data_IF_108145937784
#
_entry.id   IF_108145937784
#
_cell.length_a   1.000
_cell.length_b   1.000
_cell.length_c   1.000
_cell.angle_alpha   90.00
_cell.angle_beta   90.00
_cell.angle_gamma   90.00
#
_symmetry.space_group_name_H-M   'P 1'
#
loop_
_entity.id
_entity.type
_entity.pdbx_description
1 polymer ?
#
# COMPACT_ATOMS: atom_id res chain seq x y z
N UNK A 1 -0.46 4.68 13.71
CA UNK A 1 -2.03 5.22 14.13
C UNK A 1 -3.50 4.34 14.39
N UNK A 2 -4.62 5.05 14.45
CA UNK A 2 -5.71 4.50 15.16
C UNK A 2 -6.63 3.99 13.53
N UNK A 3 -7.51 3.23 13.75
CA UNK A 3 -8.32 2.92 12.49
C UNK A 3 -9.79 1.78 13.44
N UNK A 4 -10.93 2.06 13.04
CA UNK A 4 -12.35 1.26 13.16
C UNK A 4 -12.07 0.27 12.50
N UNK A 5 -12.76 -1.10 13.38
CA UNK A 5 -12.93 -1.87 12.17
C UNK A 5 -14.61 -1.46 11.44
N UNK A 6 -14.19 -2.19 9.94
CA UNK A 6 -15.39 -2.07 9.23
C UNK A 6 -15.48 -0.45 8.63
N UNK A 7 -14.33 0.42 9.21
CA UNK A 7 -14.86 1.43 8.67
C UNK A 7 -13.70 1.86 7.78
N UNK A 8 -13.74 2.78 6.87
CA UNK A 8 -12.67 2.89 5.75
C UNK A 8 -11.56 3.87 6.41
N UNK A 9 -10.40 3.88 5.88
CA UNK A 9 -9.57 4.54 5.98
C UNK A 9 -8.68 4.99 4.76
N UNK A 10 -8.41 6.04 4.47
CA UNK A 10 -6.97 6.57 3.65
C UNK A 10 -5.66 6.47 4.20
N UNK A 11 -4.60 5.62 3.45
CA UNK A 11 -3.17 5.56 3.29
C UNK A 11 -2.74 6.29 2.58
N UNK A 12 -1.78 7.14 2.41
CA UNK A 12 -1.16 7.75 1.66
C UNK A 12 0.39 7.66 1.55
N UNK A 13 1.09 6.99 0.63
CA UNK A 13 1.78 6.41 0.20
C UNK A 13 2.95 7.08 -0.91
N UNK A 14 3.76 7.90 0.20
CA UNK A 14 4.96 9.16 -0.90
C UNK A 14 6.17 7.90 -1.26
N UNK A 15 6.36 8.43 -2.38
CA UNK A 15 7.12 7.41 -3.18
C UNK A 15 8.50 8.87 -3.80
N UNK A 16 9.64 8.49 -3.12
CA UNK A 16 10.65 9.74 -3.20
C UNK A 16 11.02 9.37 -4.76
N UNK A 17 11.19 10.10 -5.66
CA UNK A 17 11.93 9.90 -7.41
C UNK A 17 13.27 9.14 -6.92
N UNK A 18 13.54 8.21 -7.71
CA UNK A 18 14.62 7.42 -8.09
C UNK A 18 14.93 7.48 -9.62
N UNK A 19 14.84 8.01 -10.51
CA UNK A 19 14.72 8.17 -11.85
C UNK A 19 14.76 6.92 -13.11
N UNK A 20 13.71 6.37 -11.77
CA UNK A 20 13.40 4.73 -12.72
C UNK A 20 11.64 4.82 -13.70
N UNK A 21 11.41 4.45 -14.67
CA UNK A 21 10.30 4.76 -15.48
C UNK A 21 9.14 3.92 -14.81
N UNK A 22 9.97 3.15 -14.26
CA UNK A 22 8.71 1.80 -13.31
C UNK A 22 8.60 2.01 -11.98
N UNK A 23 6.81 1.80 -11.07
CA UNK A 23 7.10 1.86 -9.99
C UNK A 23 6.74 0.73 -9.38
N UNK A 24 7.13 -0.37 -8.91
CA UNK A 24 6.34 -1.06 -8.09
C UNK A 24 5.71 -1.35 -6.70
N UNK A 25 5.05 -1.35 -6.61
CA UNK A 25 4.69 -1.17 -4.80
C UNK A 25 4.27 -2.66 -4.46
N UNK A 26 4.59 -3.14 -3.57
CA UNK A 26 4.52 -4.46 -2.63
C UNK A 26 3.55 -4.27 -1.54
N UNK A 27 2.84 -4.82 -1.01
CA UNK A 27 2.50 -5.27 0.39
C UNK A 27 2.67 -6.39 0.50
N UNK A 28 2.74 -6.68 1.54
CA UNK A 28 2.40 -8.20 2.58
C UNK A 28 1.22 -8.75 2.75
N UNK A 29 1.68 -10.32 3.42
CA UNK A 29 0.20 -10.46 3.42
C UNK A 29 -0.43 -10.56 4.76
N UNK A 30 -0.41 -9.84 5.75
CA UNK A 30 -0.86 -9.02 6.75
C UNK A 30 -1.77 -8.16 5.84
N UNK A 31 -1.19 -7.36 4.83
CA UNK A 31 -2.33 -6.35 4.46
C UNK A 31 -3.43 -7.01 3.49
N UNK A 32 -2.97 -8.07 2.43
CA UNK A 32 -4.20 -8.66 2.12
C UNK A 32 -5.36 -9.44 3.29
N UNK A 33 -4.63 -10.21 4.19
CA UNK A 33 -5.61 -10.64 4.79
C UNK A 33 -6.60 -9.95 6.36
N UNK A 34 -5.84 -8.69 6.17
CA UNK A 34 -6.36 -8.55 7.62
C UNK A 34 -7.25 -6.69 7.15
N UNK A 35 -7.01 -6.55 5.83
CA UNK A 35 -7.68 -5.27 5.33
C UNK A 35 -8.41 -5.82 3.93
N UNK A 36 -9.78 -5.10 3.68
CA UNK A 36 -10.31 -4.87 2.16
C UNK A 36 -9.92 -3.67 1.49
N UNK A 37 -9.10 -3.84 0.23
CA UNK A 37 -8.77 -2.80 -0.30
C UNK A 37 -10.21 -2.55 -1.30
N UNK A 38 -9.84 -0.78 -1.18
CA UNK A 38 -11.31 -0.52 -1.98
C UNK A 38 -10.46 0.47 -2.88
N UNK A 39 -10.61 1.62 -3.06
CA UNK A 39 -9.90 2.25 -4.13
C UNK A 39 -8.73 3.25 -3.98
N UNK A 40 -8.01 3.00 -4.95
CA UNK A 40 -6.67 3.01 -5.21
C UNK A 40 -6.30 4.30 -6.33
N UNK A 41 -5.70 5.63 -5.54
CA UNK A 41 -5.56 7.04 -6.83
C UNK A 41 -4.18 7.04 -6.41
N UNK A 42 -3.36 7.33 -7.85
CA UNK A 42 -3.81 6.83 -9.42
C UNK A 42 -3.95 5.52 -9.07
N UNK A 43 -4.46 5.13 -10.01
CA UNK A 43 -4.98 3.77 -10.46
C UNK A 43 -3.85 2.82 -10.92
N UNK A 44 -3.12 1.97 -10.64
CA UNK A 44 -2.00 1.78 -11.06
C UNK A 44 -2.44 0.91 -12.51
N UNK A 45 -1.38 0.62 -13.55
CA UNK A 45 -1.59 0.49 -14.67
C UNK A 45 -1.50 -1.25 -14.95
N UNK A 46 -1.09 -1.79 -13.81
CA UNK A 46 -1.31 -3.34 -13.70
C UNK A 46 -1.58 -3.84 -12.14
N UNK A 47 -2.26 -4.36 -11.65
CA UNK A 47 -2.68 -5.11 -10.39
C UNK A 47 -2.42 -6.56 -9.80
N UNK A 48 -2.05 -6.90 -9.66
CA UNK A 48 -2.07 -8.50 -9.28
C UNK A 48 -1.72 -8.66 -7.83
N UNK A 49 -1.50 -9.80 -7.33
CA UNK A 49 -1.58 -10.97 -6.19
C UNK A 49 -0.36 -12.13 -6.30
N UNK A 50 0.94 -11.98 -5.87
CA UNK A 50 1.92 -12.92 -6.27
C UNK A 50 2.43 -13.91 -4.93
N UNK A 51 2.49 -14.25 -4.64
CA UNK A 51 3.78 -14.89 -3.55
C UNK A 51 3.11 -14.32 -1.73
N UNK A 52 1.70 -14.14 -1.75
CA UNK A 52 0.81 -13.75 -0.46
C UNK A 52 1.54 -12.27 -0.77
N UNK A 53 1.78 -11.80 -1.60
CA UNK A 53 1.87 -9.88 -1.79
C UNK A 53 0.95 -9.33 -2.65
N UNK A 54 0.39 -8.17 -2.95
CA UNK A 54 -0.27 -7.46 -3.17
C UNK A 54 0.49 -6.87 -4.65
N UNK A 55 0.51 -6.46 -5.56
CA UNK A 55 1.56 -5.35 -6.81
C UNK A 55 0.85 -4.50 -7.27
N UNK A 56 1.26 -3.28 -6.79
CA UNK A 56 0.59 -2.20 -7.96
C UNK A 56 1.91 -1.67 -8.61
N UNK A 57 1.50 -1.75 -9.69
CA UNK A 57 2.80 -1.27 -11.15
C UNK A 57 2.11 -0.20 -12.15
N UNK A 58 3.01 0.67 -11.67
CA UNK A 58 3.05 2.16 -12.16
C UNK A 58 4.16 2.35 -13.33
N UNK A 59 3.65 2.41 -15.03
CA UNK A 59 4.55 3.09 -15.77
C UNK A 59 4.26 4.54 -15.70
N UNK A 60 5.54 5.19 -15.33
CA UNK A 60 5.83 6.70 -15.77
C UNK A 60 7.10 7.11 -15.93
N UNK A 61 7.15 8.15 -17.04
CA UNK A 61 8.03 8.69 -17.53
C UNK A 61 8.49 9.10 -15.99
N UNK A 62 10.17 9.05 -16.68
CA UNK A 62 11.42 8.63 -15.75
C UNK A 62 11.33 10.42 -15.37
N UNK A 63 10.88 10.50 -13.76
CA UNK A 63 10.07 12.13 -13.52
C UNK A 63 10.93 11.96 -11.89
N UNK A 64 11.16 13.40 -11.86
CA UNK A 64 11.86 13.68 -10.74
C UNK A 64 11.26 14.35 -9.97
N UNK A 65 9.65 14.24 -10.12
CA UNK A 65 9.14 14.29 -8.44
C UNK A 65 8.22 13.44 -8.05
N UNK A 66 8.34 13.62 -6.68
CA UNK A 66 7.72 12.52 -6.02
C UNK A 66 5.95 12.11 -6.57
N UNK A 67 5.82 10.90 -6.12
CA UNK A 67 4.71 9.82 -6.82
C UNK A 67 3.95 9.76 -4.85
N UNK A 68 2.52 10.37 -5.05
CA UNK A 68 1.29 9.50 -4.08
C UNK A 68 0.86 8.92 -4.29
N UNK A 69 0.96 7.53 -3.48
CA UNK A 69 -0.69 7.04 -4.06
C UNK A 69 -1.59 6.89 -2.51
N UNK A 70 -2.36 7.03 -2.92
CA UNK A 70 -4.16 6.69 -1.71
C UNK A 70 -4.23 5.75 -2.14
N UNK A 71 -4.61 5.19 -1.05
CA UNK A 71 -5.15 3.36 -0.64
C UNK A 71 -6.35 3.74 0.46
N UNK A 72 -7.49 3.40 0.10
CA UNK A 72 -8.67 3.18 0.97
C UNK A 72 -8.63 1.59 1.42
N UNK A 73 -8.54 1.27 2.50
CA UNK A 73 -8.40 0.17 3.05
C UNK A 73 -9.52 0.42 4.28
N UNK A 74 -10.29 -1.29 4.51
CA UNK A 74 -11.10 -1.19 5.37
C UNK A 74 -10.90 -2.46 6.15
N UNK A 75 -10.60 -1.89 7.83
CA UNK A 75 -10.07 -3.30 8.58
C UNK A 75 -11.00 -4.43 8.33
N UNK A 76 -10.58 -5.88 8.65
CA UNK A 76 -11.38 -6.97 8.92
C UNK A 76 -11.45 -7.62 10.21
N UNK A 77 -10.43 -7.24 10.93
CA UNK A 77 -9.94 -7.39 12.06
C UNK A 77 -9.66 -6.46 13.44
N UNK A 78 -10.13 -6.41 14.47
CA UNK A 78 -9.62 -5.17 15.40
C UNK A 78 -8.38 -5.98 16.19
N UNK A 79 -7.67 -4.90 16.23
CA UNK A 79 -6.36 -5.05 17.25
C UNK A 79 -4.96 -4.61 16.75
N UNK A 80 -3.69 -5.12 17.09
CA UNK A 80 -2.64 -4.59 16.51
C UNK A 80 -2.24 -4.83 15.39
N UNK A 81 -2.20 -4.67 14.28
CA UNK A 81 -1.80 -5.13 12.51
C UNK A 81 -0.58 -4.44 11.90
N UNK A 82 0.68 -4.65 12.36
CA UNK A 82 2.24 -4.77 11.51
C UNK A 82 1.94 -4.88 10.05
N UNK A 83 1.69 -3.83 9.02
CA UNK A 83 1.68 -3.60 7.85
C UNK A 83 3.34 -3.24 7.17
N UNK A 84 3.75 -3.52 5.85
CA UNK A 84 5.04 -3.55 5.01
C UNK A 84 4.18 -3.69 3.78
N UNK A 85 4.85 -2.57 3.61
CA UNK A 85 5.59 -2.35 1.91
C UNK A 85 6.71 -1.68 1.25
N UNK A 86 6.90 -2.24 0.11
CA UNK A 86 7.99 -2.17 -0.58
C UNK A 86 7.84 -1.25 -1.71
N UNK A 87 9.06 -0.35 -2.76
CA UNK A 87 8.78 -0.37 -3.78
C UNK A 87 10.19 -0.28 -4.05
N UNK A 88 10.17 -1.54 -5.77
CA UNK A 88 11.27 -2.07 -6.48
C UNK A 88 11.28 -3.05 -5.95
N UNK A 89 11.77 -3.41 -5.11
CA UNK A 89 11.97 -4.34 -4.32
C UNK A 89 13.35 -4.34 -2.83
N UNK A 90 13.21 -2.32 -2.97
CA UNK A 90 13.97 -1.85 -1.73
C UNK A 90 13.79 -2.19 -0.49
N UNK A 91 14.20 -2.28 0.29
CA UNK A 91 13.98 -1.96 2.23
C UNK A 91 12.77 -1.91 2.40
N UNK A 92 12.22 -2.54 2.69
CA UNK A 92 10.39 -2.50 3.26
C UNK A 92 10.44 -1.48 4.52
N UNK A 93 9.59 -0.42 4.26
CA UNK A 93 8.53 0.57 5.77
C UNK A 93 7.75 -0.64 6.07
N UNK A 94 8.36 -0.45 7.33
CA UNK A 94 7.06 -1.17 8.32
C UNK A 94 6.23 -0.05 8.88
N UNK A 95 4.94 -0.72 9.37
CA UNK A 95 4.51 0.42 10.62
C UNK A 95 2.90 -0.47 10.93
N UNK A 96 2.82 0.27 11.93
CA UNK A 96 1.35 -0.45 13.21
C UNK A 96 0.23 0.73 12.93
N UNK A 97 -0.96 -0.43 12.86
CA UNK A 97 -2.34 0.48 13.41
C UNK A 97 -3.07 -0.24 14.30
N UNK A 98 -3.20 0.34 15.02
CA UNK A 98 -3.93 -0.26 15.85
C UNK A 98 -5.77 -0.04 15.36
N UNK A 99 -6.31 -0.99 15.63
CA UNK A 99 -7.85 -1.05 15.23
C UNK A 99 -8.35 -1.12 16.36
N UNK A 100 -9.85 -0.44 16.82
CA UNK A 100 -10.11 -0.51 17.53
C UNK A 100 -11.76 -1.45 17.02
N UNK A 101 -12.58 -2.09 17.79
CA UNK A 101 -13.77 -2.49 17.12
C UNK A 101 -14.79 -1.73 17.14
#
# INVERSE_FOLDING_TARGET
RYARLMSETEVNIQIKPDGGSEKIISFTAPFLSRYQVGDIRPQPDKMYSAEGKLYLVYQQAANRSPMSVWLSITPKTAGNISLQAAVNDRAPVTWNQFVYP
#
